data_IF_767683980066
#
_entry.id   IF_767683980066
#
_cell.length_a   1.000
_cell.length_b   1.000
_cell.length_c   1.000
_cell.angle_alpha   90.00
_cell.angle_beta   90.00
_cell.angle_gamma   90.00
#
_symmetry.space_group_name_H-M   'P 1'
#
loop_
_entity.id
_entity.type
_entity.pdbx_description
1 polymer ?
#
# COMPACT_ATOMS: atom_id res chain seq x y z
N UNK A 1 13.30 2.41 34.10
CA UNK A 1 12.27 1.75 33.24
C UNK A 1 13.23 1.57 32.14
N UNK A 2 13.03 0.49 31.40
CA UNK A 2 13.47 -0.29 30.32
C UNK A 2 13.03 0.88 28.90
N UNK A 3 14.21 1.71 28.21
CA UNK A 3 13.57 1.77 27.22
C UNK A 3 13.38 0.52 25.94
N UNK A 4 12.09 0.36 26.40
CA UNK A 4 11.51 -0.62 25.50
C UNK A 4 11.21 0.29 23.84
N UNK A 5 11.68 -0.23 23.10
CA UNK A 5 11.95 0.91 21.99
C UNK A 5 10.45 0.87 21.32
N UNK A 6 10.00 2.16 20.88
CA UNK A 6 8.75 2.66 20.47
C UNK A 6 8.19 1.84 19.62
N UNK A 7 9.55 1.01 18.64
CA UNK A 7 9.04 0.18 17.53
C UNK A 7 8.59 -1.15 18.09
N UNK A 8 9.48 -1.41 19.30
CA UNK A 8 8.78 -3.20 20.09
C UNK A 8 7.46 -2.92 20.39
N UNK A 9 7.09 -1.61 21.30
CA UNK A 9 5.88 -1.48 21.22
C UNK A 9 4.84 -1.92 21.01
N UNK A 10 5.00 -1.01 19.79
CA UNK A 10 4.11 -0.48 18.50
C UNK A 10 4.22 -2.25 18.23
N UNK A 11 5.10 -3.08 17.28
CA UNK A 11 4.67 -4.44 17.28
C UNK A 11 4.55 -5.22 18.28
N UNK A 12 4.44 -5.30 19.49
CA UNK A 12 4.03 -5.96 20.11
C UNK A 12 2.63 -5.76 20.29
N UNK A 13 2.09 -4.59 21.06
CA UNK A 13 1.08 -4.41 20.51
C UNK A 13 -0.06 -4.55 19.71
N UNK A 14 0.76 -4.63 18.40
CA UNK A 14 0.42 -4.64 17.13
C UNK A 14 -0.40 -6.26 17.03
N UNK A 15 0.73 -7.04 17.71
CA UNK A 15 0.52 -8.45 18.03
C UNK A 15 -0.64 -9.17 18.49
N UNK A 16 -0.79 -8.63 19.90
CA UNK A 16 -1.59 -9.27 21.04
C UNK A 16 -3.02 -8.15 20.93
N UNK A 17 -3.01 -7.14 20.38
CA UNK A 17 -4.35 -6.35 20.05
C UNK A 17 -4.31 -5.30 18.79
N UNK A 18 -4.73 -5.50 18.15
CA UNK A 18 -4.96 -5.21 16.64
C UNK A 18 -5.81 -4.25 16.52
N UNK A 19 -7.00 -4.62 17.76
CA UNK A 19 -8.21 -3.16 17.44
C UNK A 19 -7.85 -1.59 17.41
N UNK A 20 -6.70 -1.32 18.17
CA UNK A 20 -5.99 0.38 18.26
C UNK A 20 -5.55 0.44 16.86
N UNK A 21 -5.68 -0.33 15.77
CA UNK A 21 -4.88 -0.30 14.47
C UNK A 21 -5.81 -0.56 13.33
N UNK A 22 -7.17 -0.34 13.77
CA UNK A 22 -8.26 -0.85 12.74
C UNK A 22 -8.27 0.42 11.41
N UNK A 23 -7.83 1.87 12.42
CA UNK A 23 -7.76 2.52 11.42
C UNK A 23 -6.58 2.42 10.08
N UNK A 24 -5.44 2.25 10.79
CA UNK A 24 -4.37 2.06 9.56
C UNK A 24 -4.59 0.85 9.13
N UNK A 25 -4.98 0.13 9.23
CA UNK A 25 -5.61 -0.89 8.44
C UNK A 25 -6.38 -0.45 7.78
N UNK A 26 -7.59 -0.09 8.04
CA UNK A 26 -8.77 0.10 6.96
C UNK A 26 -8.00 1.26 6.11
N UNK A 27 -6.92 2.23 6.42
CA UNK A 27 -6.26 2.91 5.25
C UNK A 27 -5.52 2.10 4.60
N UNK A 28 -4.73 1.03 5.39
CA UNK A 28 -3.53 0.30 3.86
C UNK A 28 -4.79 -0.38 3.24
N UNK A 29 -5.71 -0.73 3.42
CA UNK A 29 -6.93 -1.55 2.80
C UNK A 29 -7.52 -0.70 1.31
N UNK A 30 -7.74 0.38 1.70
CA UNK A 30 -8.50 1.52 1.24
C UNK A 30 -7.96 1.52 -0.09
N UNK A 31 -6.06 1.86 0.30
CA UNK A 31 -5.02 2.53 -0.86
C UNK A 31 -4.97 0.93 -1.37
N UNK A 32 -4.74 0.12 -1.03
CA UNK A 32 -4.53 -1.30 -1.85
C UNK A 32 -5.70 -1.49 -2.72
N UNK A 33 -6.46 -1.18 -2.29
CA UNK A 33 -7.71 -1.34 -3.17
C UNK A 33 -7.95 -0.59 -4.47
N UNK A 34 -7.82 0.90 -4.05
CA UNK A 34 -7.67 1.74 -4.72
C UNK A 34 -6.86 1.82 -5.62
N UNK A 35 -5.69 1.22 -5.17
CA UNK A 35 -4.20 1.18 -6.30
C UNK A 35 -4.39 0.22 -7.22
N UNK A 36 -4.99 -0.72 -6.74
CA UNK A 36 -5.07 -2.18 -7.76
C UNK A 36 -6.43 -1.50 -8.82
N UNK A 37 -7.60 -1.46 -7.83
CA UNK A 37 -8.79 -0.73 -9.16
C UNK A 37 -8.06 0.50 -10.28
N UNK A 38 -7.07 0.83 -9.63
CA UNK A 38 -6.32 1.91 -10.62
C UNK A 38 -5.48 1.39 -12.20
N UNK A 39 -4.49 0.87 -11.17
CA UNK A 39 -3.79 -0.34 -11.86
C UNK A 39 -4.32 -1.41 -13.05
N UNK A 40 -5.25 -1.55 -12.30
CA UNK A 40 -6.34 -2.49 -13.62
C UNK A 40 -6.79 -1.94 -14.34
N UNK A 41 -7.24 -0.82 -13.98
CA UNK A 41 -8.24 0.24 -15.03
C UNK A 41 -6.88 0.68 -16.16
N UNK A 42 -5.79 0.84 -16.04
CA UNK A 42 -4.44 1.21 -17.18
C UNK A 42 -3.85 -0.13 -17.42
N UNK A 43 -3.85 -1.01 -16.74
CA UNK A 43 -2.79 -2.04 -17.45
C UNK A 43 -3.72 -3.82 -17.66
N UNK A 44 -4.58 -4.21 -17.02
CA UNK A 44 -4.88 -5.10 -17.27
C UNK A 44 -5.29 -5.37 -18.35
N UNK A 45 -5.72 -5.16 -19.86
CA UNK A 45 -5.96 -5.32 -21.06
C UNK A 45 -4.46 -4.90 -21.43
N UNK A 46 -3.60 -5.69 -22.32
CA UNK A 46 -2.52 -5.41 -23.36
C UNK A 46 -1.70 -4.65 -23.14
N UNK A 47 -1.26 -5.36 -20.97
CA UNK A 47 0.00 -4.66 -20.38
C UNK A 47 1.20 -3.73 -21.05
N UNK A 48 1.70 -4.90 -22.23
CA UNK A 48 3.13 -4.34 -22.71
C UNK A 48 2.60 -2.79 -23.62
N UNK A 49 1.35 -2.39 -24.11
CA UNK A 49 1.34 -1.64 -24.74
C UNK A 49 0.69 -0.40 -24.06
N UNK A 50 0.22 -0.76 -23.02
CA UNK A 50 -0.33 0.31 -22.04
C UNK A 50 0.49 1.05 -21.31
N UNK A 51 1.64 0.02 -20.56
CA UNK A 51 3.21 0.36 -20.09
C UNK A 51 3.86 1.15 -21.14
N UNK A 52 3.60 0.54 -22.28
CA UNK A 52 4.81 1.43 -23.09
C UNK A 52 4.06 3.01 -23.37
N UNK A 53 2.62 3.25 -23.66
CA UNK A 53 2.12 4.43 -23.72
C UNK A 53 2.08 4.99 -22.49
N UNK A 54 2.51 4.39 -21.38
CA UNK A 54 2.27 5.30 -20.02
C UNK A 54 3.78 5.53 -19.69
N UNK A 55 4.98 4.88 -20.00
CA UNK A 55 6.23 5.27 -19.95
C UNK A 55 6.50 6.22 -20.57
N UNK A 56 6.22 6.52 -22.33
CA UNK A 56 6.29 7.76 -23.04
C UNK A 56 5.87 9.25 -21.93
N UNK A 57 4.47 8.98 -22.00
CA UNK A 57 3.90 9.86 -20.94
C UNK A 57 4.58 10.55 -20.14
N UNK A 58 5.20 9.97 -19.28
CA UNK A 58 5.92 10.32 -18.00
C UNK A 58 7.38 10.95 -18.49
N UNK A 59 7.92 10.48 -19.47
CA UNK A 59 9.30 10.75 -19.91
C UNK A 59 9.92 9.87 -19.73
N UNK A 60 10.27 8.45 -19.13
CA UNK A 60 10.88 7.19 -18.83
C UNK A 60 11.28 7.05 -20.35
N UNK A 61 10.47 6.89 -21.49
CA UNK A 61 10.87 5.66 -22.78
C UNK A 61 10.68 7.44 -23.66
#
# INVERSE_FOLDING_TARGET
MKDIDYVELYAEKLREDNSLFDQQKRLIEAQLQGSSSLFRGMFADNFKQNARIYLKKIGML
#
